data_IF_347593594293
#
_entry.id   IF_347593594293
#
_cell.length_a   1.000
_cell.length_b   1.000
_cell.length_c   1.000
_cell.angle_alpha   90.00
_cell.angle_beta   90.00
_cell.angle_gamma   90.00
#
_symmetry.space_group_name_H-M   'P 1'
#
loop_
_entity.id
_entity.type
_entity.pdbx_description
1 polymer ?
#
# COMPACT_ATOMS: atom_id res chain seq x y z
N UNK A 1 32.92 42.15 40.98
CA UNK A 1 34.23 41.72 40.97
C UNK A 1 34.02 40.16 40.34
N UNK A 2 33.98 39.25 39.47
CA UNK A 2 35.13 38.98 38.49
C UNK A 2 35.15 37.34 38.60
N UNK A 3 34.60 36.77 37.92
CA UNK A 3 35.93 35.75 37.00
C UNK A 3 36.84 34.98 38.05
N UNK A 4 37.13 33.74 37.75
CA UNK A 4 36.93 32.90 36.69
C UNK A 4 37.87 31.38 36.64
N UNK A 5 37.94 30.68 36.14
CA UNK A 5 38.66 29.11 35.99
C UNK A 5 39.48 28.49 36.73
N UNK A 6 39.75 27.52 37.07
CA UNK A 6 39.69 26.36 36.03
C UNK A 6 40.43 24.98 36.60
N UNK A 7 39.21 23.66 36.07
CA UNK A 7 39.95 22.44 36.05
C UNK A 7 40.92 21.25 37.82
N UNK A 8 40.37 20.57 37.46
CA UNK A 8 40.91 19.26 37.02
C UNK A 8 40.25 17.90 38.03
N UNK A 9 39.87 16.64 36.63
CA UNK A 9 39.04 15.44 36.51
C UNK A 9 39.40 14.74 38.05
N UNK A 10 38.19 13.97 38.28
CA UNK A 10 38.13 12.61 37.73
C UNK A 10 37.35 12.00 37.09
N UNK A 11 37.17 10.98 35.92
CA UNK A 11 37.05 9.48 34.68
C UNK A 11 35.71 9.30 35.69
N UNK A 12 35.13 8.97 34.77
CA UNK A 12 34.37 7.82 34.64
C UNK A 12 33.96 7.62 33.48
N UNK A 13 33.55 5.69 33.15
CA UNK A 13 33.24 5.16 31.90
C UNK A 13 32.56 5.20 31.09
N UNK A 14 32.56 6.02 30.02
CA UNK A 14 31.29 6.36 28.74
C UNK A 14 31.11 4.63 28.16
N UNK A 15 29.10 4.43 28.35
CA UNK A 15 28.80 3.65 27.78
C UNK A 15 28.67 4.35 26.45
N UNK A 16 29.02 4.62 25.99
CA UNK A 16 28.70 4.37 24.48
C UNK A 16 27.95 3.83 23.66
N UNK A 17 26.26 4.30 23.49
CA UNK A 17 25.81 3.35 23.30
C UNK A 17 25.48 4.39 21.53
N UNK A 18 25.79 3.53 20.26
CA UNK A 18 25.59 4.25 19.25
C UNK A 18 24.02 4.34 18.83
N UNK A 19 23.43 5.28 18.82
CA UNK A 19 22.31 5.86 18.25
C UNK A 19 22.19 6.02 16.93
N UNK A 20 22.22 4.57 16.25
CA UNK A 20 21.92 4.90 15.11
C UNK A 20 20.71 5.74 14.31
N UNK A 21 20.71 7.16 14.45
CA UNK A 21 19.63 8.55 13.81
C UNK A 21 20.21 7.65 12.31
N UNK A 22 19.44 7.43 11.74
CA UNK A 22 19.17 7.05 9.91
C UNK A 22 18.74 8.00 9.60
N UNK A 23 18.92 9.48 9.44
CA UNK A 23 18.86 10.30 8.25
C UNK A 23 19.15 9.94 6.74
N UNK A 24 17.79 9.72 5.66
CA UNK A 24 18.07 10.29 4.78
C UNK A 24 17.51 10.31 3.78
N UNK A 25 17.44 12.01 3.77
CA UNK A 25 16.64 12.70 2.65
C UNK A 25 17.17 13.03 1.45
N UNK A 26 18.07 12.37 0.91
CA UNK A 26 19.20 12.28 -0.37
C UNK A 26 19.92 11.37 -0.91
N UNK A 27 18.85 10.49 -1.78
CA UNK A 27 19.09 8.92 -2.24
C UNK A 27 18.08 9.54 -3.81
N UNK A 28 18.05 10.44 -4.24
CA UNK A 28 17.11 10.72 -5.36
C UNK A 28 18.38 10.65 -6.46
N UNK A 29 18.83 9.64 -6.99
CA UNK A 29 19.76 9.56 -8.38
C UNK A 29 18.57 9.99 -9.67
N UNK A 30 18.92 10.91 -10.38
CA UNK A 30 17.85 10.53 -11.59
C UNK A 30 18.50 9.57 -12.46
N UNK A 31 17.66 8.35 -12.38
CA UNK A 31 18.69 7.74 -13.84
C UNK A 31 17.99 6.14 -13.19
N UNK A 32 17.19 5.52 -13.26
CA UNK A 32 16.50 4.61 -13.73
C UNK A 32 14.91 4.59 -12.98
N UNK A 33 13.99 4.50 -13.76
CA UNK A 33 12.66 4.03 -12.83
C UNK A 33 12.75 2.45 -12.48
N UNK A 34 12.52 1.96 -11.17
CA UNK A 34 12.53 0.76 -10.75
C UNK A 34 11.53 -0.14 -11.91
N UNK A 35 12.26 -1.33 -12.20
CA UNK A 35 11.75 -2.10 -13.24
C UNK A 35 10.13 -2.51 -12.90
N UNK A 36 9.29 -2.14 -13.60
CA UNK A 36 8.32 -2.83 -13.26
C UNK A 36 8.59 -3.99 -13.29
N UNK A 37 8.56 -5.07 -12.22
CA UNK A 37 8.50 -6.49 -12.13
C UNK A 37 6.82 -6.58 -12.76
N UNK A 38 6.43 -6.86 -14.43
CA UNK A 38 5.26 -7.34 -14.52
C UNK A 38 4.77 -8.86 -14.43
N UNK A 39 4.13 -8.77 -13.20
CA UNK A 39 4.01 -10.00 -12.83
C UNK A 39 3.33 -10.88 -13.81
N UNK A 40 2.52 -10.38 -14.64
CA UNK A 40 1.96 -10.82 -16.44
C UNK A 40 2.39 -9.99 -16.99
N UNK A 41 3.25 -10.08 -17.82
CA UNK A 41 3.42 -9.44 -19.26
C UNK A 41 2.75 -10.58 -20.08
N UNK A 42 1.54 -10.09 -20.62
CA UNK A 42 0.85 -10.04 -21.56
C UNK A 42 2.11 -9.55 -22.77
N UNK A 43 2.57 -10.41 -23.57
CA UNK A 43 2.81 -10.33 -24.72
C UNK A 43 4.32 -10.40 -24.66
N UNK A 44 5.33 -10.40 -24.32
CA UNK A 44 6.36 -10.96 -24.54
C UNK A 44 6.85 -12.16 -26.04
N UNK A 45 7.32 -12.07 -26.93
CA UNK A 45 7.74 -13.02 -27.83
C UNK A 45 8.81 -13.99 -27.47
N UNK A 46 9.58 -13.84 -26.18
CA UNK A 46 10.34 -14.85 -26.06
C UNK A 46 10.33 -15.08 -24.72
N UNK A 47 9.59 -16.49 -24.54
CA UNK A 47 9.66 -17.42 -23.48
C UNK A 47 8.74 -18.58 -23.67
N UNK A 48 9.44 -19.88 -23.80
CA UNK A 48 9.12 -21.56 -23.79
C UNK A 48 7.46 -21.46 -23.82
N UNK A 49 6.81 -22.62 -23.97
CA UNK A 49 5.65 -22.91 -24.59
C UNK A 49 5.08 -23.50 -22.75
N UNK A 50 4.68 -22.77 -21.50
CA UNK A 50 3.81 -23.24 -21.54
C UNK A 50 2.57 -22.57 -21.54
N UNK A 51 0.78 -23.85 -20.99
CA UNK A 51 -0.20 -23.00 -21.49
C UNK A 51 -0.26 -21.49 -21.64
N UNK A 52 -0.51 -20.43 -22.59
CA UNK A 52 -0.67 -19.44 -23.30
C UNK A 52 -2.11 -19.20 -21.95
N UNK A 53 -1.56 -18.13 -21.03
CA UNK A 53 -2.97 -17.48 -20.37
C UNK A 53 -3.59 -17.18 -21.48
N UNK A 54 -4.77 -17.32 -21.53
CA UNK A 54 -5.74 -16.73 -22.01
C UNK A 54 -5.95 -15.42 -22.24
N UNK A 55 -5.15 -14.29 -23.00
CA UNK A 55 -5.47 -13.07 -22.89
C UNK A 55 -6.48 -12.24 -22.13
N UNK A 56 -6.35 -11.96 -20.90
CA UNK A 56 -8.09 -11.22 -20.24
C UNK A 56 -8.03 -10.45 -21.60
N UNK A 57 -9.33 -10.64 -21.60
CA UNK A 57 -10.26 -9.99 -23.04
C UNK A 57 -10.49 -8.18 -22.34
N UNK A 58 -10.28 -7.47 -23.33
CA UNK A 58 -9.50 -6.17 -23.04
C UNK A 58 -11.52 -5.24 -22.77
N UNK A 59 -11.50 -5.46 -21.69
CA UNK A 59 -12.30 -4.96 -20.50
C UNK A 59 -12.69 -3.28 -20.64
N UNK A 60 -14.20 -2.99 -20.80
CA UNK A 60 -14.47 -1.32 -21.07
C UNK A 60 -15.36 -1.45 -20.19
N UNK A 61 -15.21 -1.28 -18.50
CA UNK A 61 -16.51 -1.42 -17.89
C UNK A 61 -17.68 -0.23 -17.85
N UNK A 62 -18.89 -0.66 -18.33
CA UNK A 62 -19.94 0.83 -18.59
C UNK A 62 -19.99 1.53 -17.25
N UNK A 63 -19.69 2.81 -17.89
CA UNK A 63 -19.64 3.71 -17.18
C UNK A 63 -20.82 3.85 -16.10
N UNK A 64 -21.04 4.11 -14.69
CA UNK A 64 -21.97 4.30 -13.72
C UNK A 64 -23.11 5.76 -14.18
N UNK A 65 -23.83 5.45 -14.29
CA UNK A 65 -25.00 6.51 -14.10
C UNK A 65 -25.23 7.03 -12.53
N UNK A 66 -25.57 8.31 -11.96
CA UNK A 66 -25.56 9.04 -10.88
C UNK A 66 -27.04 9.25 -10.70
N UNK A 67 -27.73 8.93 -9.22
CA UNK A 67 -28.97 9.14 -9.13
C UNK A 67 -29.37 10.44 -9.01
N UNK A 68 -30.52 11.15 -9.80
CA UNK A 68 -30.70 12.59 -9.32
C UNK A 68 -31.01 13.27 -8.47
N UNK A 69 -30.81 12.74 -7.40
CA UNK A 69 -30.71 13.31 -6.07
C UNK A 69 -29.06 13.80 -5.89
N UNK A 70 -27.97 12.55 -5.80
CA UNK A 70 -26.80 12.31 -5.63
C UNK A 70 -26.60 13.77 -6.80
N UNK A 71 -26.85 13.94 -8.11
CA UNK A 71 -26.56 14.64 -9.25
C UNK A 71 -26.41 16.48 -8.80
N UNK A 72 -28.16 16.79 -8.25
CA UNK A 72 -28.64 18.27 -7.76
C UNK A 72 -27.71 18.35 -6.65
N UNK A 73 -27.38 17.22 -5.63
CA UNK A 73 -26.09 18.15 -4.26
C UNK A 73 -25.07 18.20 -4.89
N UNK A 74 -24.60 17.42 -5.79
CA UNK A 74 -23.20 17.42 -6.24
C UNK A 74 -23.34 18.69 -6.99
N UNK A 75 -24.01 19.09 -7.56
CA UNK A 75 -23.85 20.62 -8.31
C UNK A 75 -24.19 21.89 -7.18
N UNK A 76 -25.01 21.43 -6.05
CA UNK A 76 -25.32 22.56 -4.82
C UNK A 76 -23.52 22.64 -4.78
N UNK A 77 -23.30 21.56 -3.97
CA UNK A 77 -21.66 21.93 -3.41
C UNK A 77 -20.94 22.42 -4.43
N UNK A 78 -20.81 22.44 -5.47
CA UNK A 78 -19.48 22.91 -6.77
C UNK A 78 -20.07 24.36 -6.95
N UNK A 79 -21.34 24.55 -6.34
CA UNK A 79 -21.43 26.05 -6.29
C UNK A 79 -20.61 26.92 -5.51
N UNK A 80 -20.25 26.55 -4.38
CA UNK A 80 -19.03 27.17 -3.49
C UNK A 80 -17.66 26.49 -3.78
N UNK A 81 -16.69 27.10 -3.84
CA UNK A 81 -15.33 26.60 -3.59
C UNK A 81 -15.06 25.47 -2.08
N UNK A 82 -14.19 24.74 -2.44
CA UNK A 82 -14.28 23.34 -1.75
C UNK A 82 -13.42 23.56 -0.40
N UNK A 83 -12.94 24.85 -0.07
CA UNK A 83 -12.47 25.24 0.72
C UNK A 83 -13.49 25.88 1.55
N UNK A 84 -14.61 26.66 0.86
CA UNK A 84 -15.37 27.26 1.84
C UNK A 84 -16.44 26.12 2.34
N UNK A 85 -16.32 24.50 2.13
CA UNK A 85 -17.43 23.76 2.42
C UNK A 85 -17.07 23.61 3.87
N UNK A 86 -18.53 23.09 4.54
CA UNK A 86 -18.40 22.91 5.99
C UNK A 86 -18.25 21.49 6.44
N UNK A 87 -18.18 20.87 7.25
CA UNK A 87 -17.55 19.61 7.56
C UNK A 87 -18.76 18.81 7.18
N UNK A 88 -19.66 19.25 6.91
CA UNK A 88 -21.36 18.44 6.91
C UNK A 88 -21.28 18.39 5.63
N UNK A 89 -20.93 19.71 4.22
CA UNK A 89 -20.31 19.98 2.73
C UNK A 89 -19.80 18.62 2.54
N UNK A 90 -18.43 18.19 3.18
CA UNK A 90 -17.58 17.36 3.21
C UNK A 90 -18.06 16.22 2.86
N UNK A 91 -18.61 15.69 4.01
CA UNK A 91 -18.64 14.46 4.55
C UNK A 91 -19.79 14.18 3.37
N UNK A 92 -20.62 15.59 3.08
CA UNK A 92 -21.80 14.56 1.88
C UNK A 92 -21.24 14.25 0.56
N UNK A 93 -20.07 15.22 -0.19
CA UNK A 93 -19.32 15.08 -1.17
C UNK A 93 -18.46 13.63 -1.20
N UNK A 94 -17.84 13.73 0.10
CA UNK A 94 -17.21 11.81 0.06
C UNK A 94 -18.33 10.58 -0.03
N UNK A 95 -19.28 10.83 0.68
CA UNK A 95 -20.54 9.81 1.12
C UNK A 95 -20.98 9.72 -0.98
N UNK A 96 -21.11 10.94 -1.52
CA UNK A 96 -21.68 10.81 -3.03
C UNK A 96 -20.32 10.08 -3.90
N UNK A 97 -19.00 10.40 -3.66
CA UNK A 97 -18.29 9.65 -4.13
C UNK A 97 -17.70 8.24 -3.71
N UNK A 98 -17.83 7.92 -2.61
CA UNK A 98 -17.96 6.56 -2.56
C UNK A 98 -18.73 6.06 -2.82
N UNK A 99 -20.19 6.52 -2.97
CA UNK A 99 -21.32 5.61 -4.23
C UNK A 99 -20.96 5.76 -5.07
N UNK A 100 -20.66 6.52 -5.83
CA UNK A 100 -19.86 6.85 -6.98
C UNK A 100 -18.86 5.75 -7.51
N UNK A 101 -17.46 5.22 -6.20
CA UNK A 101 -16.87 3.90 -6.49
C UNK A 101 -17.10 3.07 -6.09
N UNK A 102 -18.14 2.91 -5.42
CA UNK A 102 -18.89 1.13 -5.56
C UNK A 102 -19.73 0.64 -6.22
N UNK A 103 -20.66 2.10 -7.07
CA UNK A 103 -21.34 1.79 -8.93
C UNK A 103 -20.15 1.43 -9.44
N UNK A 104 -19.26 2.08 -9.54
CA UNK A 104 -17.68 1.74 -10.94
C UNK A 104 -16.89 0.61 -9.86
N UNK A 105 -17.24 0.18 -8.99
CA UNK A 105 -16.70 -1.17 -8.45
C UNK A 105 -17.48 -2.75 -8.79
N UNK A 106 -18.45 -2.15 -8.71
CA UNK A 106 -19.75 -3.16 -8.90
C UNK A 106 -19.75 -3.73 -10.41
N UNK A 107 -19.67 -2.15 -11.52
CA UNK A 107 -19.48 -2.60 -12.70
C UNK A 107 -18.51 -3.29 -13.28
N UNK A 108 -17.11 -3.44 -12.51
CA UNK A 108 -15.81 -4.01 -12.87
C UNK A 108 -15.80 -5.66 -12.04
N UNK A 109 -17.63 -6.00 -11.78
CA UNK A 109 -17.28 -7.36 -10.85
C UNK A 109 -17.32 -8.39 -12.11
N UNK A 110 -17.63 -8.42 -12.96
CA UNK A 110 -17.60 -9.47 -14.67
C UNK A 110 -15.55 -10.20 -14.55
N UNK A 111 -15.84 -8.65 -14.36
CA UNK A 111 -13.56 -9.05 -14.80
C UNK A 111 -13.28 -9.65 -13.69
N UNK A 112 -13.61 -8.93 -12.58
CA UNK A 112 -13.27 -10.02 -11.01
C UNK A 112 -13.49 -11.15 -11.00
N UNK A 113 -14.59 -11.59 -11.59
CA UNK A 113 -15.23 -13.32 -11.43
C UNK A 113 -13.95 -13.87 -12.32
N UNK A 114 -13.99 -13.25 -13.66
CA UNK A 114 -12.48 -14.08 -14.47
C UNK A 114 -11.38 -13.74 -14.00
N UNK A 115 -10.94 -12.81 -13.47
CA UNK A 115 -9.68 -12.82 -12.65
C UNK A 115 -9.90 -14.10 -12.03
N UNK A 116 -11.08 -14.32 -11.13
CA UNK A 116 -10.59 -15.30 -9.75
C UNK A 116 -11.17 -16.24 -10.04
N UNK A 117 -11.35 -16.99 -11.21
CA UNK A 117 -11.69 -18.21 -12.18
C UNK A 117 -10.10 -18.74 -11.67
N UNK A 118 -9.25 -17.93 -12.42
CA UNK A 118 -8.17 -18.16 -12.81
C UNK A 118 -7.42 -19.21 -10.96
N UNK A 119 -7.56 -19.11 -10.42
CA UNK A 119 -7.29 -19.15 -8.97
C UNK A 119 -8.33 -20.41 -8.39
N UNK A 120 -8.88 -20.68 -8.43
CA UNK A 120 -10.43 -21.47 -8.51
C UNK A 120 -9.98 -22.88 -7.86
N UNK A 121 -8.66 -23.54 -8.96
CA UNK A 121 -8.73 -25.00 -8.56
C UNK A 121 -7.46 -24.50 -7.48
N UNK A 122 -6.83 -23.64 -7.01
CA UNK A 122 -5.75 -23.62 -5.33
C UNK A 122 -6.91 -23.61 -4.24
N UNK A 123 -8.46 -23.76 -4.32
CA UNK A 123 -8.73 -24.18 -3.31
C UNK A 123 -9.02 -23.15 -1.97
N UNK A 124 -8.46 -22.18 -2.29
CA UNK A 124 -7.77 -21.23 -1.35
C UNK A 124 -9.06 -20.45 -0.21
N UNK A 125 -8.93 -19.93 0.82
CA UNK A 125 -9.68 -19.53 1.79
C UNK A 125 -10.25 -18.08 0.65
N UNK A 126 -11.20 -17.44 0.91
CA UNK A 126 -11.81 -16.15 0.64
C UNK A 126 -11.44 -15.05 1.59
N UNK A 127 -10.70 -13.96 0.54
CA UNK A 127 -9.57 -13.02 1.17
C UNK A 127 -10.94 -12.16 1.96
N UNK A 128 -10.45 -11.56 3.63
CA UNK A 128 -11.11 -10.82 4.16
C UNK A 128 -11.33 -9.74 3.60
N UNK A 129 -12.55 -8.66 3.29
CA UNK A 129 -13.20 -7.52 2.75
C UNK A 129 -12.19 -6.60 2.74
N UNK A 130 -12.11 -5.74 2.02
CA UNK A 130 -10.90 -4.25 1.93
C UNK A 130 -10.88 -3.76 2.65
N UNK A 131 -10.11 -2.98 3.27
CA UNK A 131 -10.07 -1.55 4.25
C UNK A 131 -11.27 -1.02 3.93
N UNK A 132 -11.56 -0.36 4.45
CA UNK A 132 -12.13 1.22 4.20
C UNK A 132 -11.55 2.19 3.70
N UNK A 133 -11.83 2.95 2.59
CA UNK A 133 -10.93 3.80 2.20
C UNK A 133 -11.22 5.35 3.36
N UNK A 134 -10.48 6.21 3.24
CA UNK A 134 -10.01 7.36 3.54
C UNK A 134 -11.16 8.91 2.97
N UNK A 135 -10.78 10.03 3.47
CA UNK A 135 -11.08 11.26 2.96
C UNK A 135 -10.31 11.67 1.63
N UNK A 136 -10.58 12.22 0.38
CA UNK A 136 -9.55 12.45 -0.40
C UNK A 136 -8.71 13.86 0.21
N UNK A 137 -8.95 14.47 1.28
CA UNK A 137 -8.54 15.53 2.20
C UNK A 137 -6.78 15.05 2.56
N UNK A 138 -6.87 13.80 3.16
CA UNK A 138 -5.56 13.26 3.47
C UNK A 138 -4.40 12.76 2.49
N UNK A 139 -4.87 13.60 1.18
CA UNK A 139 -3.69 13.38 -0.04
C UNK A 139 -2.97 14.16 -0.01
N UNK A 140 -3.18 15.28 0.90
CA UNK A 140 -1.80 16.94 1.26
C UNK A 140 -1.45 16.02 2.45
N UNK A 141 -0.02 16.10 2.40
CA UNK A 141 1.08 15.65 2.95
C UNK A 141 0.95 16.55 4.89
N UNK A 142 0.50 17.41 4.78
CA UNK A 142 0.55 18.74 6.32
C UNK A 142 -0.74 18.89 6.49
N UNK A 143 -0.93 18.72 7.54
CA UNK A 143 -2.20 19.08 8.75
C UNK A 143 -2.25 20.63 8.22
N UNK A 144 -1.32 21.60 7.91
CA UNK A 144 -1.09 23.18 8.34
C UNK A 144 -2.11 23.22 6.96
N UNK A 145 -2.18 22.34 5.70
CA UNK A 145 -2.95 22.44 4.26
C UNK A 145 -4.30 22.17 4.40
N UNK A 146 -4.70 21.47 5.41
CA UNK A 146 -6.16 21.21 5.77
C UNK A 146 -6.68 22.21 5.15
N UNK A 147 -7.73 21.47 4.20
CA UNK A 147 -8.72 22.80 3.31
C UNK A 147 -9.84 23.44 4.41
N UNK A 148 -10.42 22.57 5.04
CA UNK A 148 -11.39 23.08 6.05
C UNK A 148 -10.63 24.16 7.56
N UNK A 149 -10.62 25.23 8.04
CA UNK A 149 -9.92 26.10 8.68
C UNK A 149 -10.23 25.98 9.93
N UNK A 150 -11.48 25.26 10.22
CA UNK A 150 -12.36 25.09 11.39
C UNK A 150 -11.62 23.68 12.24
N UNK A 151 -11.57 23.03 12.16
CA UNK A 151 -10.65 21.50 12.27
C UNK A 151 -9.35 21.62 11.95
N UNK A 152 -8.67 22.60 11.24
CA UNK A 152 -7.38 22.36 10.53
C UNK A 152 -6.26 22.73 12.16
N UNK A 153 -6.96 23.17 13.66
CA UNK A 153 -5.86 23.02 14.45
C UNK A 153 -5.97 21.65 15.22
N UNK A 154 -7.24 21.17 15.17
CA UNK A 154 -7.50 19.76 15.64
C UNK A 154 -6.58 18.72 14.46
N UNK A 155 -6.31 18.67 13.02
CA UNK A 155 -5.49 17.79 12.31
C UNK A 155 -3.87 18.29 12.51
N UNK A 156 -3.73 19.21 13.41
CA UNK A 156 -1.98 20.30 13.48
C UNK A 156 -2.05 19.29 14.99
N UNK A 157 -2.64 18.94 15.73
CA UNK A 157 -2.69 18.83 17.09
C UNK A 157 -2.22 16.88 17.08
N UNK A 158 -3.76 16.34 16.13
CA UNK A 158 -2.91 14.81 15.83
C UNK A 158 -1.55 14.79 15.21
N UNK A 159 -1.10 15.46 13.69
CA UNK A 159 0.07 15.85 13.16
C UNK A 159 1.38 15.89 14.51
N UNK A 160 1.23 16.68 14.90
CA UNK A 160 2.41 16.88 16.45
C UNK A 160 2.31 16.05 17.89
N UNK A 161 1.32 14.93 17.58
CA UNK A 161 1.46 14.23 19.04
C UNK A 161 0.62 14.77 20.21
N UNK A 162 -0.24 15.52 19.86
CA UNK A 162 -0.33 16.92 21.04
C UNK A 162 -1.51 16.30 21.81
N UNK A 163 -1.65 14.78 22.62
CA UNK A 163 -2.71 14.47 22.86
C UNK A 163 -3.99 14.79 23.92
N UNK A 164 -3.05 15.98 24.41
CA UNK A 164 -4.03 16.72 25.60
C UNK A 164 -4.59 17.80 24.79
N UNK A 165 -4.28 18.12 24.04
CA UNK A 165 -5.05 18.84 22.56
C UNK A 165 -6.26 18.22 22.02
N UNK A 166 -5.82 16.86 21.27
CA UNK A 166 -6.62 15.71 20.87
C UNK A 166 -7.78 15.78 21.93
N UNK A 167 -7.21 15.36 23.52
CA UNK A 167 -8.39 15.36 24.33
C UNK A 167 -9.33 16.16 24.40
N UNK A 168 -9.22 17.29 24.48
CA UNK A 168 -10.15 18.78 24.55
C UNK A 168 -10.88 18.57 23.12
N UNK A 169 -10.36 18.84 22.46
CA UNK A 169 -10.97 18.93 21.01
C UNK A 169 -12.37 17.50 21.22
N UNK A 170 -11.49 16.61 21.18
CA UNK A 170 -13.27 15.21 21.53
C UNK A 170 -13.84 15.43 22.61
N UNK A 171 -13.63 16.00 23.74
CA UNK A 171 -14.34 16.16 24.93
C UNK A 171 -15.31 16.97 24.94
N UNK A 172 -14.97 18.08 24.10
CA UNK A 172 -15.90 19.31 23.77
C UNK A 172 -17.00 19.19 22.91
N UNK A 173 -18.35 18.82 23.47
CA UNK A 173 -19.56 18.34 22.59
C UNK A 173 -19.50 19.42 21.02
N UNK A 174 -19.40 20.79 21.45
CA UNK A 174 -19.36 21.43 20.30
C UNK A 174 -18.74 21.37 19.32
N UNK A 175 -17.09 20.99 19.06
CA UNK A 175 -15.66 20.85 18.88
C UNK A 175 -16.06 19.37 18.32
N UNK A 176 -16.70 18.20 18.46
CA UNK A 176 -16.74 17.13 18.27
C UNK A 176 -18.32 16.74 17.18
N UNK A 177 -19.08 17.71 17.72
CA UNK A 177 -19.86 17.95 16.38
C UNK A 177 -19.16 18.48 15.41
N UNK A 178 -18.16 19.45 15.63
CA UNK A 178 -17.81 19.96 14.31
C UNK A 178 -16.80 18.84 13.46
N UNK A 179 -16.04 18.42 13.95
CA UNK A 179 -15.26 17.62 13.20
C UNK A 179 -15.85 16.07 12.79
N UNK A 180 -17.31 15.93 13.71
CA UNK A 180 -17.99 14.54 12.58
C UNK A 180 -17.05 13.77 12.35
N UNK A 181 -17.45 12.22 12.43
CA UNK A 181 -16.96 11.44 11.73
C UNK A 181 -15.62 11.61 10.23
N UNK A 182 -15.95 12.16 9.54
CA UNK A 182 -15.03 12.73 8.66
C UNK A 182 -13.17 13.55 9.45
N UNK A 183 -13.46 14.20 10.30
CA UNK A 183 -12.19 15.06 11.09
C UNK A 183 -11.44 14.05 11.68
N UNK A 184 -12.46 12.93 12.31
CA UNK A 184 -11.76 11.99 12.85
C UNK A 184 -11.39 10.85 12.34
N UNK A 185 -11.19 10.60 11.71
CA UNK A 185 -10.92 9.43 10.71
C UNK A 185 -9.72 10.69 9.96
N UNK A 186 -9.80 11.79 9.50
CA UNK A 186 -8.81 12.59 8.87
C UNK A 186 -7.86 12.80 10.36
N UNK A 187 -7.66 13.19 11.34
CA UNK A 187 -6.74 13.31 12.48
C UNK A 187 -6.21 11.66 12.80
N UNK A 188 -7.02 10.92 12.43
CA UNK A 188 -6.48 9.71 12.85
C UNK A 188 -4.72 9.53 11.68
N UNK A 189 -5.55 9.64 10.52
CA UNK A 189 -4.25 9.54 9.15
C UNK A 189 -3.46 10.34 9.70
N UNK A 190 -3.57 11.45 9.94
CA UNK A 190 -2.21 12.25 9.63
C UNK A 190 -1.36 11.98 11.24
N UNK A 191 -2.08 11.42 12.61
CA UNK A 191 -1.64 10.73 13.69
C UNK A 191 -0.45 10.10 12.91
N UNK A 192 -1.15 8.94 12.40
CA UNK A 192 -0.46 7.53 12.00
C UNK A 192 0.69 8.04 10.83
N UNK A 193 0.53 9.06 9.81
CA UNK A 193 1.62 9.53 9.47
C UNK A 193 2.36 9.83 9.92
N UNK A 194 2.71 11.33 11.25
CA UNK A 194 3.19 11.33 11.82
C UNK A 194 3.78 10.33 12.97
N UNK A 195 3.41 9.19 12.91
CA UNK A 195 3.67 8.22 13.81
C UNK A 195 3.32 8.31 15.33
N UNK A 196 2.60 8.92 15.33
CA UNK A 196 2.34 9.49 17.33
C UNK A 196 1.25 8.19 17.94
N UNK A 197 1.69 7.56 18.08
CA UNK A 197 1.67 5.55 18.77
C UNK A 197 -0.02 6.71 19.59
N UNK A 198 0.55 7.63 20.99
CA UNK A 198 -0.53 6.87 21.71
C UNK A 198 -1.93 8.45 21.26
N UNK A 199 -1.47 8.86 19.95
CA UNK A 199 -2.91 9.86 19.35
C UNK A 199 -3.51 9.05 19.04
N UNK A 200 -2.88 7.79 18.16
CA UNK A 200 -3.60 6.94 16.81
C UNK A 200 -4.16 5.77 18.13
N UNK A 201 -3.79 5.47 19.24
CA UNK A 201 -4.35 4.58 20.47
C UNK A 201 -5.81 5.19 20.70
N UNK A 202 -5.35 6.42 21.19
CA UNK A 202 -6.50 6.91 21.67
C UNK A 202 -7.48 7.38 21.30
N UNK A 203 -7.81 7.23 19.60
CA UNK A 203 -8.31 7.63 18.80
C UNK A 203 -9.41 6.32 18.40
N UNK A 204 -8.55 5.22 18.22
CA UNK A 204 -8.79 3.72 17.83
C UNK A 204 -9.62 2.97 19.10
N UNK A 205 -9.41 3.75 20.55
CA UNK A 205 -9.97 3.16 21.39
C UNK A 205 -10.63 3.90 22.49
N UNK A 206 -10.40 4.87 22.55
CA UNK A 206 -11.12 5.77 23.67
C UNK A 206 -12.67 6.77 22.57
N UNK A 207 -12.29 7.18 21.47
CA UNK A 207 -13.31 7.47 20.23
C UNK A 207 -13.79 6.92 19.11
N UNK A 208 -13.64 5.29 19.09
CA UNK A 208 -14.00 4.13 18.47
C UNK A 208 -14.01 4.75 17.01
N UNK A 209 -12.95 5.68 16.47
CA UNK A 209 -12.71 5.89 15.21
C UNK A 209 -12.64 4.94 14.17
N UNK A 210 -13.29 4.38 12.99
CA UNK A 210 -13.12 3.27 12.09
C UNK A 210 -11.58 3.34 11.55
N UNK A 211 -10.77 2.17 11.99
CA UNK A 211 -9.53 1.96 11.26
C UNK A 211 -9.70 1.80 9.89
N UNK A 212 -8.94 2.56 8.64
CA UNK A 212 -8.87 3.26 7.74
C UNK A 212 -7.72 2.63 6.82
N UNK A 213 -7.79 2.45 5.64
CA UNK A 213 -6.89 1.75 4.68
C UNK A 213 -5.60 3.00 5.14
N UNK A 214 -5.48 4.21 4.72
CA UNK A 214 -4.48 4.44 4.79
C UNK A 214 -3.55 4.85 6.16
N UNK A 215 -4.38 4.16 7.72
CA UNK A 215 -3.18 4.21 8.26
C UNK A 215 -2.38 2.83 8.44
N UNK A 216 -3.30 1.75 8.26
CA UNK A 216 -2.39 0.41 7.20
C UNK A 216 -1.39 0.75 6.41
N UNK A 217 -1.22 2.03 5.48
CA UNK A 217 -1.03 2.54 4.40
C UNK A 217 0.98 3.34 5.52
N UNK A 218 0.21 4.08 5.96
CA UNK A 218 1.34 4.54 6.94
C UNK A 218 1.88 3.95 7.68
N UNK A 219 1.32 2.87 8.13
CA UNK A 219 2.42 1.66 9.35
C UNK A 219 3.30 0.83 8.29
N UNK A 220 3.13 0.87 6.45
CA UNK A 220 4.01 0.63 5.79
C UNK A 220 4.65 1.35 5.72
N UNK A 221 4.59 2.68 5.35
CA UNK A 221 5.46 3.66 4.70
C UNK A 221 6.54 4.19 5.89
N UNK A 222 6.14 4.15 7.17
CA UNK A 222 7.11 4.35 8.39
C UNK A 222 7.75 3.10 8.84
N UNK A 223 7.58 1.87 8.41
CA UNK A 223 7.88 0.55 8.59
C UNK A 223 7.39 0.51 10.00
N UNK A 224 6.62 0.55 10.85
CA UNK A 224 5.87 1.00 12.28
C UNK A 224 5.22 -0.22 12.56
N UNK A 225 5.90 -0.87 13.87
CA UNK A 225 5.33 -2.58 14.41
C UNK A 225 4.37 -2.06 15.37
N UNK A 226 4.37 -0.55 16.23
CA UNK A 226 3.51 -0.35 17.16
C UNK A 226 1.94 0.12 16.77
N UNK A 227 2.40 0.63 15.11
CA UNK A 227 1.13 0.69 14.12
C UNK A 227 0.46 -0.78 14.09
N UNK A 228 1.10 -1.30 13.41
CA UNK A 228 0.81 -2.73 13.09
C UNK A 228 0.24 -3.31 14.17
N UNK A 229 0.59 -3.37 15.20
CA UNK A 229 -0.09 -3.90 16.49
C UNK A 229 -1.61 -3.65 16.62
N UNK A 230 -1.23 -1.41 16.77
CA UNK A 230 -2.57 -1.44 16.78
C UNK A 230 -3.59 -1.52 16.13
N UNK A 231 -3.31 -1.56 14.54
CA UNK A 231 -3.84 -1.98 13.66
C UNK A 231 -4.71 -3.54 13.66
N UNK A 232 -3.88 -4.21 13.89
CA UNK A 232 -4.08 -6.15 14.29
C UNK A 232 -5.35 -6.34 15.49
N UNK A 233 -5.28 -5.10 16.69
CA UNK A 233 -6.04 -4.92 18.00
C UNK A 233 -7.56 -4.43 16.90
N UNK A 234 -7.16 -3.39 16.24
CA UNK A 234 -8.65 -3.08 15.92
C UNK A 234 -9.11 -3.93 14.70
N UNK A 235 -8.89 -5.12 14.66
CA UNK A 235 -9.31 -5.89 13.52
C UNK A 235 -8.38 -5.81 11.75
N UNK A 236 -7.55 -5.52 11.92
CA UNK A 236 -6.55 -5.31 10.80
C UNK A 236 -6.45 -6.87 10.56
N UNK A 237 -7.04 -7.93 9.51
CA UNK A 237 -5.96 -8.82 9.35
C UNK A 237 -4.91 -8.47 7.84
N UNK A 238 -3.59 -9.30 7.72
CA UNK A 238 -2.59 -8.80 6.59
C UNK A 238 -2.39 -9.13 5.51
N UNK A 239 -3.60 -10.10 5.35
CA UNK A 239 -4.54 -10.39 4.09
C UNK A 239 -5.68 -9.23 3.67
N UNK A 240 -5.95 -8.30 4.13
CA UNK A 240 -6.61 -7.45 3.86
C UNK A 240 -5.98 -6.24 2.59
N UNK A 241 -7.01 -6.36 1.94
CA UNK A 241 -6.81 -5.20 0.89
C UNK A 241 -6.45 -3.84 1.39
N UNK A 242 -5.38 -2.82 1.10
CA UNK A 242 -5.44 -1.64 1.24
C UNK A 242 -6.00 -0.56 -0.02
N UNK A 243 -6.68 -0.21 -0.08
CA UNK A 243 -7.13 0.88 -0.61
C UNK A 243 -6.08 2.01 -1.45
N UNK A 244 -5.88 2.40 -3.13
CA UNK A 244 -5.18 3.21 -3.35
C UNK A 244 -5.82 3.70 -4.48
N UNK A 245 -5.27 4.94 -4.93
CA UNK A 245 -5.76 5.50 -6.01
C UNK A 245 -5.20 4.90 -7.62
N UNK A 246 -4.74 3.86 -7.49
CA UNK A 246 -4.35 2.71 -8.75
C UNK A 246 -4.34 1.29 -8.00
N UNK A 247 -5.01 0.60 -6.63
CA UNK A 247 -4.86 -0.19 -6.20
C UNK A 247 -3.73 -0.96 -6.25
N UNK A 248 -2.26 -0.01 -6.22
CA UNK A 248 -0.72 -1.22 -6.60
C UNK A 248 -0.44 -1.26 -5.11
N UNK A 249 -1.08 -0.71 -3.90
CA UNK A 249 -0.36 -1.51 -2.60
C UNK A 249 -0.49 -3.01 -2.38
N UNK A 250 -1.72 -3.54 -2.37
CA UNK A 250 -1.93 -4.87 -2.50
C UNK A 250 -2.41 -5.01 -0.90
N UNK A 251 -1.46 -6.25 -0.15
CA UNK A 251 -1.37 -5.86 0.89
C UNK A 251 0.00 -5.72 1.18
N UNK A 252 -0.03 -5.66 3.00
CA UNK A 252 1.06 -4.59 3.67
C UNK A 252 3.04 -5.47 3.68
N UNK A 253 2.34 -6.72 3.68
CA UNK A 253 3.64 -7.88 3.96
C UNK A 253 4.51 -7.33 2.59
N UNK A 254 3.86 -7.27 1.19
CA UNK A 254 4.97 -7.03 0.09
C UNK A 254 5.71 -5.44 -0.04
N UNK A 255 5.04 -4.35 1.06
CA UNK A 255 5.71 -3.65 1.67
C UNK A 255 6.81 -3.68 2.35
N UNK A 256 6.68 -4.69 3.25
CA UNK A 256 7.40 -4.85 4.75
C UNK A 256 8.67 -5.53 4.77
N UNK A 257 8.69 -6.55 3.55
CA UNK A 257 9.53 -7.51 3.49
C UNK A 257 11.04 -7.03 3.90
N UNK A 258 11.43 -5.33 3.72
CA UNK A 258 12.88 -4.67 4.09
C UNK A 258 12.69 -5.16 5.94
N UNK A 259 12.18 -4.92 6.55
CA UNK A 259 12.20 -5.25 8.10
C UNK A 259 11.67 -6.43 8.58
N UNK A 260 12.72 -6.81 9.15
CA UNK A 260 12.22 -8.57 10.07
C UNK A 260 11.62 -8.28 10.72
N UNK A 261 11.49 -7.70 11.82
CA UNK A 261 10.30 -7.83 12.70
C UNK A 261 9.24 -7.52 12.36
N UNK A 262 8.53 -6.30 11.14
CA UNK A 262 7.80 -6.27 10.70
C UNK A 262 7.09 -7.38 10.01
N UNK A 263 7.91 -8.35 9.56
CA UNK A 263 7.72 -9.57 8.05
C UNK A 263 7.33 -10.09 9.14
N UNK A 264 8.16 -10.59 9.91
CA UNK A 264 7.78 -11.76 11.10
C UNK A 264 6.37 -11.31 12.14
N UNK A 265 5.99 -10.26 12.32
CA UNK A 265 4.59 -10.03 12.75
C UNK A 265 3.68 -10.50 12.08
N UNK A 266 3.29 -10.05 10.34
CA UNK A 266 2.57 -9.94 9.67
C UNK A 266 2.06 -11.44 9.58
N UNK A 267 4.21 -12.02 9.26
CA UNK A 267 3.64 -13.60 9.13
C UNK A 267 3.09 -14.30 9.69
N UNK A 268 3.40 -14.11 11.31
CA UNK A 268 2.27 -14.58 12.72
C UNK A 268 0.99 -14.56 12.46
N UNK A 269 0.67 -12.93 12.22
CA UNK A 269 -0.79 -12.97 11.92
C UNK A 269 -1.39 -13.36 10.71
N UNK A 270 -0.66 -14.43 10.17
CA UNK A 270 -1.64 -14.95 8.61
C UNK A 270 -1.52 -14.43 7.52
N UNK A 271 -0.45 -13.32 6.90
CA UNK A 271 -0.04 -12.75 5.36
C UNK A 271 0.48 -14.25 5.04
N UNK A 272 -0.50 -13.98 4.32
CA UNK A 272 0.18 -15.01 2.86
C UNK A 272 1.52 -14.36 1.68
N UNK A 273 2.48 -14.70 1.73
CA UNK A 273 3.65 -14.42 1.11
C UNK A 273 3.40 -14.76 -0.03
N UNK A 274 2.80 -15.39 -0.99
CA UNK A 274 2.09 -15.27 -2.46
C UNK A 274 1.60 -14.25 -3.03
N UNK A 275 0.61 -13.39 -1.68
CA UNK A 275 -0.60 -12.86 -2.13
C UNK A 275 -0.07 -11.02 -2.59
N UNK A 276 -0.60 -10.76 -3.78
CA UNK A 276 -0.51 -9.64 -4.47
C UNK A 276 -1.05 -8.92 -5.36
N UNK A 277 -0.76 -7.41 -5.53
CA UNK A 277 -1.81 -7.04 -6.86
C UNK A 277 -1.83 -7.56 -7.84
N UNK A 278 -2.93 -8.00 -8.63
CA UNK A 278 -3.28 -9.04 -9.83
C UNK A 278 -2.54 -7.54 -10.78
N UNK A 279 -0.88 -8.25 -11.72
CA UNK A 279 -0.78 -7.08 -12.35
C UNK A 279 -1.23 -7.56 -14.45
N UNK A 280 -2.66 -6.91 -14.68
CA UNK A 280 -2.37 -7.27 -15.91
C UNK A 280 -2.13 -6.87 -17.16
N UNK A 281 -1.14 -5.80 -16.31
CA UNK A 281 -0.76 -4.79 -18.02
C UNK A 281 -1.38 -3.85 -18.66
N UNK A 282 -2.57 -3.46 -17.92
CA UNK A 282 -3.69 -2.73 -18.14
C UNK A 282 -2.98 -0.36 -17.90
N UNK A 283 -3.01 -0.26 -19.07
CA UNK A 283 -2.82 1.08 -18.40
C UNK A 283 -3.69 2.23 -18.12
N UNK A 284 -5.11 1.46 -18.09
CA UNK A 284 -5.86 2.07 -17.03
C UNK A 284 -6.18 2.03 -15.68
N UNK A 285 -5.70 3.14 -14.57
CA UNK A 285 -5.93 2.37 -12.96
C UNK A 285 -7.50 2.25 -12.68
N UNK A 286 -7.48 0.87 -12.08
CA UNK A 286 -9.03 0.66 -11.32
C UNK A 286 -9.72 1.60 -10.88
N UNK A 287 -9.58 2.83 -10.56
CA UNK A 287 -10.08 4.14 -9.69
C UNK A 287 -9.46 4.56 -8.33
N UNK A 288 -10.10 5.78 -8.25
CA UNK A 288 -9.78 5.93 -6.83
C UNK A 288 -10.23 4.79 -6.11
N UNK A 289 -9.30 5.47 -4.78
CA UNK A 289 -9.57 4.11 -3.60
C UNK A 289 -9.84 2.51 -3.99
N UNK A 290 -9.20 1.99 -5.04
CA UNK A 290 -9.58 0.69 -5.96
C UNK A 290 -9.29 -0.09 -5.07
N UNK A 291 -9.07 -1.27 -5.06
CA UNK A 291 -9.26 -2.60 -4.49
C UNK A 291 -9.76 -3.64 -5.45
N UNK A 292 -8.29 -3.70 -6.69
CA UNK A 292 -8.46 -4.33 -7.62
C UNK A 292 -8.18 -5.95 -7.15
N UNK A 293 -8.33 -6.87 -7.92
CA UNK A 293 -8.18 -8.48 -7.96
C UNK A 293 -6.52 -8.79 -7.15
N UNK A 294 -6.83 -9.75 -6.38
CA UNK A 294 -5.04 -10.37 -5.77
C UNK A 294 -4.93 -11.63 -6.44
N UNK A 295 -3.70 -11.66 -7.02
CA UNK A 295 -2.75 -12.81 -7.20
C UNK A 295 -2.44 -13.72 -6.43
N UNK A 296 -2.77 -14.65 -6.05
CA UNK A 296 -2.93 -15.74 -5.02
C UNK A 296 -1.59 -16.61 -5.75
N UNK A 297 -0.71 -16.33 -6.30
CA UNK A 297 0.35 -17.31 -6.94
C UNK A 297 1.43 -16.00 -7.19
N UNK A 298 1.87 -15.28 -6.71
CA UNK A 298 2.48 -14.13 -7.06
C UNK A 298 3.78 -13.93 -6.23
N UNK A 299 4.95 -14.27 -6.61
CA UNK A 299 6.80 -14.10 -5.94
C UNK A 299 6.90 -13.11 -5.80
N UNK A 300 5.90 -12.34 -5.25
CA UNK A 300 6.18 -10.63 -5.36
C UNK A 300 7.02 -10.55 -4.18
N UNK A 301 6.68 -11.18 -2.95
CA UNK A 301 7.42 -10.74 -1.70
C UNK A 301 8.35 -11.48 -1.23
N UNK A 302 8.50 -12.54 -2.12
CA UNK A 302 10.02 -13.48 -2.17
C UNK A 302 10.97 -12.70 -3.29
N UNK A 303 10.61 -12.44 -4.01
CA UNK A 303 11.41 -11.32 -5.03
C UNK A 303 12.29 -10.26 -4.62
N UNK A 304 11.08 -9.51 -3.85
CA UNK A 304 11.87 -8.70 -3.24
C UNK A 304 12.53 -8.45 -1.85
N UNK A 305 12.22 -9.54 -1.40
CA UNK A 305 12.96 -10.00 -0.50
C UNK A 305 14.18 -10.51 -1.02
N UNK A 306 14.44 -11.27 -1.67
CA UNK A 306 16.00 -11.86 -2.06
C UNK A 306 16.96 -10.12 -2.95
N UNK A 307 15.92 -8.88 -3.38
CA UNK A 307 16.56 -8.22 -3.94
C UNK A 307 16.58 -7.27 -3.01
N UNK A 308 16.11 -7.12 -1.99
CA UNK A 308 16.20 -5.57 -0.53
C UNK A 308 16.36 -6.56 0.66
N UNK A 309 16.23 -7.75 1.03
CA UNK A 309 15.97 -7.74 2.13
C UNK A 309 17.45 -9.04 2.76
N UNK A 310 17.57 -9.24 4.06
CA UNK A 310 18.51 -10.10 4.46
C UNK A 310 18.05 -11.87 4.53
N UNK A 311 18.68 -12.53 4.13
CA UNK A 311 18.58 -13.58 3.97
C UNK A 311 17.14 -14.51 5.21
N UNK A 312 17.22 -14.11 5.93
CA UNK A 312 16.24 -14.34 6.85
C UNK A 312 15.40 -14.13 6.27
N UNK A 313 14.75 -13.39 5.86
CA UNK A 313 13.16 -13.15 5.30
C UNK A 313 12.65 -13.94 4.35
N UNK A 314 13.90 -14.13 3.40
CA UNK A 314 13.76 -15.47 2.33
C UNK A 314 13.61 -16.71 3.38
N UNK A 315 13.85 -16.64 4.02
CA UNK A 315 14.05 -18.26 5.37
C UNK A 315 12.73 -18.05 5.76
N UNK A 316 12.32 -16.97 6.28
CA UNK A 316 10.84 -17.08 6.78
C UNK A 316 9.59 -16.61 6.12
N UNK A 317 10.06 -16.14 4.76
CA UNK A 317 8.66 -16.25 3.88
C UNK A 317 8.12 -17.85 3.06
N UNK A 318 9.30 -18.20 2.83
CA UNK A 318 9.54 -19.98 2.59
C UNK A 318 8.90 -21.07 3.71
N UNK A 319 9.21 -21.03 5.01
CA UNK A 319 9.14 -21.40 6.22
C UNK A 319 7.45 -20.94 6.78
N UNK A 320 7.22 -20.18 6.07
CA UNK A 320 5.37 -19.73 6.49
C UNK A 320 4.62 -19.44 4.71
N UNK A 321 5.20 -20.78 4.46
CA UNK A 321 4.17 -21.38 2.78
C UNK A 321 4.56 -20.22 1.34
N UNK A 322 5.75 -19.89 1.59
CA UNK A 322 5.97 -18.49 0.01
C UNK A 322 6.72 -19.74 -0.87
N UNK A 323 5.66 -19.83 -2.16
CA UNK A 323 6.42 -21.26 -3.27
C UNK A 323 7.56 -20.36 -3.94
N UNK A 324 8.65 -21.09 -3.95
CA UNK A 324 9.59 -20.66 -4.58
C UNK A 324 9.57 -20.64 -5.97
N UNK A 325 8.60 -21.45 -6.76
CA UNK A 325 8.27 -21.19 -7.79
C UNK A 325 7.36 -20.25 -8.67
N UNK A 326 6.99 -19.40 -7.74
CA UNK A 326 5.94 -18.32 -7.77
C UNK A 326 7.10 -17.01 -8.37
N UNK A 327 8.59 -17.33 -7.49
CA UNK A 327 9.41 -16.22 -7.63
C UNK A 327 10.54 -16.80 -8.51
N UNK A 328 10.30 -15.35 -9.54
CA UNK A 328 11.01 -15.24 -11.22
C UNK A 328 12.93 -15.43 -11.19
N UNK A 329 13.75 -14.74 -9.99
CA UNK A 329 14.62 -15.03 -9.80
C UNK A 329 15.07 -16.25 -9.52
N UNK A 330 14.05 -17.55 -8.56
CA UNK A 330 14.40 -18.24 -7.95
C UNK A 330 14.11 -19.50 -9.26
N UNK A 331 12.82 -19.17 -9.77
CA UNK A 331 12.97 -19.92 -11.63
C UNK A 331 14.12 -20.08 -12.48
N UNK A 332 14.61 -18.73 -12.45
CA UNK A 332 15.92 -18.73 -13.14
C UNK A 332 17.24 -19.35 -12.74
N UNK A 333 17.19 -20.10 -11.66
CA UNK A 333 18.36 -20.70 -11.24
C UNK A 333 18.13 -22.43 -10.89
N UNK A 334 16.65 -22.53 -11.10
CA UNK A 334 15.81 -24.09 -10.82
C UNK A 334 15.99 -24.64 -12.19
N UNK A 335 16.19 -23.82 -13.29
CA UNK A 335 15.83 -24.28 -14.67
C UNK A 335 17.54 -24.78 -15.14
N UNK A 336 17.38 -26.17 -15.41
CA UNK A 336 18.27 -26.61 -16.36
C UNK A 336 19.56 -26.32 -16.89
N UNK A 337 20.37 -25.80 -17.12
CA UNK A 337 21.41 -25.30 -17.99
C UNK A 337 21.54 -25.59 -19.08
N UNK A 338 21.05 -26.66 -19.24
CA UNK A 338 20.58 -27.66 -21.17
C UNK A 338 19.19 -26.65 -21.50
N UNK A 339 18.38 -25.63 -21.04
CA UNK A 339 17.54 -24.73 -22.17
C UNK A 339 18.26 -23.67 -22.78
N UNK A 340 19.17 -23.38 -21.96
CA UNK A 340 19.58 -21.94 -22.42
C UNK A 340 21.06 -21.78 -24.27
N UNK A 341 20.92 -23.16 -24.24
CA UNK A 341 21.64 -23.22 -25.78
C UNK A 341 20.75 -24.30 -26.97
N UNK A 342 19.75 -23.31 -27.31
CA UNK A 342 18.80 -23.96 -28.14
C UNK A 342 18.45 -22.95 -29.57
N UNK A 343 19.04 -21.90 -29.13
CA UNK A 343 18.77 -20.33 -30.42
C UNK A 343 19.84 -19.75 -31.00
N UNK A 344 20.82 -20.94 -30.75
CA UNK A 344 21.83 -20.34 -32.08
C UNK A 344 22.51 -21.38 -32.91
N UNK A 345 22.01 -22.04 -33.82
CA UNK A 345 22.55 -22.77 -35.14
C UNK A 345 21.57 -23.18 -36.00
N UNK A 346 21.62 -22.18 -36.61
CA UNK A 346 20.62 -22.60 -38.42
C UNK A 346 20.45 -21.26 -39.03
N UNK A 347 21.81 -20.88 -39.55
CA UNK A 347 21.56 -19.87 -40.74
C UNK A 347 22.66 -21.02 -41.72
N UNK A 348 22.17 -21.57 -42.66
CA UNK A 348 22.66 -21.55 -44.29
C UNK A 348 23.82 -20.93 -44.76
N UNK A 349 24.47 -22.10 -44.93
CA UNK A 349 25.50 -21.59 -45.84
C UNK A 349 25.36 -23.42 -46.88
N UNK A 350 24.37 -22.49 -47.99
CA UNK A 350 24.01 -23.73 -49.36
C UNK A 350 24.75 -22.46 -50.10
N UNK A 351 25.91 -23.19 -50.63
CA UNK A 351 26.11 -22.60 -51.81
C UNK A 351 27.63 -23.16 -52.12
N UNK A 352 27.29 -24.24 -53.07
CA UNK A 352 28.00 -24.97 -53.99
C UNK A 352 28.81 -24.68 -54.94
N UNK A 353 30.28 -24.60 -55.06
CA UNK A 353 30.94 -24.20 -56.54
C UNK A 353 32.10 -25.41 -56.72
N UNK A 354 32.24 -25.83 -57.63
CA UNK A 354 32.75 -27.09 -57.32
C UNK A 354 34.65 -27.08 -58.18
N UNK A 355 34.92 -28.18 -58.03
CA UNK A 355 36.16 -28.98 -58.36
C UNK A 355 37.96 -28.73 -58.35
N UNK A 356 38.47 -29.97 -58.92
CA UNK A 356 39.76 -30.15 -58.78
C UNK A 356 40.71 -30.88 -57.44
N UNK A 357 40.84 -32.00 -57.77
CA UNK A 357 41.12 -33.08 -58.43
C UNK A 357 40.77 -34.78 -58.07
#
# INVERSE_FOLDING_TARGET
>A
MEYACDNSDPISPSLNTPRMTYTNRHMRRPGRKPALYFYIRFGSRDTLPGPRPASIPPYQPELFKRSKEDEAQLKQLRACHSQDWSQIDAQAYEDIMDRDAARSDASKEPLRLIIYSYFEHLNLPPLPPPLPGCSTSVLFKRAESHSNESVRPFMVACDKGLLDEVKVWTQDGERIEELQQLGLQDGLVYAARANEIEVVRYLLDERWTPLNGEVVREACDNLSLPLFELCVQHGYHPNQQIPSRDGHIGVAINRCVQDVDITRFLLEHGADPDLAPFKDGRLHDWGEKATPPMDRTSGLALDLAVEKSPMIVVQMLLEHGAHPQYSRPLQKITLPFSSRRSGRLETSDGDGFELWS
#
